data_IF_299958190635
#
_entry.id   IF_299958190635
#
_cell.length_a   1.000
_cell.length_b   1.000
_cell.length_c   1.000
_cell.angle_alpha   90.00
_cell.angle_beta   90.00
_cell.angle_gamma   90.00
#
_symmetry.space_group_name_H-M   'P 1'
#
loop_
_entity.id
_entity.type
_entity.pdbx_description
1 polymer ?
#
# COMPACT_ATOMS: atom_id res chain seq x y z
N UNK A 1 -11.22 3.73 20.14
CA UNK A 1 -11.00 1.84 20.06
C UNK A 1 -10.44 1.27 20.60
N UNK A 2 -9.25 2.02 21.34
CA UNK A 2 -8.43 1.66 22.21
C UNK A 2 -9.10 1.91 23.76
N UNK A 3 -9.47 0.50 24.77
CA UNK A 3 -9.35 0.93 26.31
C UNK A 3 -8.12 0.67 26.65
N UNK A 4 -8.30 1.92 27.50
CA UNK A 4 -6.92 2.05 28.48
C UNK A 4 -6.60 1.05 28.55
N UNK A 5 -5.51 0.07 28.77
CA UNK A 5 -5.04 -1.46 29.63
C UNK A 5 -5.80 -3.04 29.48
N UNK A 6 -6.33 -2.41 28.15
CA UNK A 6 -7.05 -4.46 28.06
C UNK A 6 -5.40 -4.75 27.76
N UNK A 7 -5.71 -5.89 27.47
CA UNK A 7 -5.00 -7.52 26.59
C UNK A 7 -5.83 -7.84 25.80
N UNK A 8 -5.15 -8.03 23.95
CA UNK A 8 -5.79 -7.95 23.32
C UNK A 8 -5.35 -9.87 23.15
N UNK A 9 -5.72 -10.66 22.26
CA UNK A 9 -5.51 -11.90 21.64
C UNK A 9 -5.95 -12.07 20.01
N UNK A 10 -5.31 -12.43 19.59
CA UNK A 10 -5.64 -12.96 17.71
C UNK A 10 -4.49 -14.15 17.50
N UNK A 11 -5.37 -14.67 16.36
CA UNK A 11 -4.64 -15.69 15.59
C UNK A 11 -3.27 -14.87 14.72
N UNK A 12 -2.05 -14.72 14.81
CA UNK A 12 -1.47 -14.24 13.75
C UNK A 12 -1.11 -14.94 12.39
N UNK A 13 -1.52 -16.49 12.29
CA UNK A 13 -0.93 -16.49 11.11
C UNK A 13 -2.75 -17.01 10.10
N UNK A 14 -2.29 -17.55 9.13
CA UNK A 14 -3.31 -17.94 8.07
C UNK A 14 -4.08 -18.96 8.73
N UNK A 15 -5.06 -19.37 8.24
CA UNK A 15 -6.24 -21.02 8.73
C UNK A 15 -5.69 -22.22 8.14
N UNK A 16 -5.42 -23.16 8.80
CA UNK A 16 -4.59 -24.57 7.96
C UNK A 16 -3.37 -24.39 8.32
N UNK A 17 -2.74 -25.46 7.97
CA UNK A 17 -1.15 -25.54 8.47
C UNK A 17 -0.66 -26.42 9.87
N UNK A 18 0.70 -26.90 9.32
CA UNK A 18 0.84 -27.83 10.42
C UNK A 18 1.02 -27.35 12.07
N UNK A 19 1.58 -25.56 11.79
CA UNK A 19 1.65 -25.15 13.44
C UNK A 19 0.70 -23.66 12.43
N UNK A 20 0.17 -22.88 14.06
CA UNK A 20 -0.25 -21.69 14.01
C UNK A 20 0.28 -20.90 15.18
N UNK A 21 0.53 -19.78 14.85
CA UNK A 21 0.79 -19.11 16.29
C UNK A 21 -0.48 -17.58 16.73
N UNK A 22 -0.66 -17.98 18.07
CA UNK A 22 -1.48 -17.13 18.95
C UNK A 22 -0.90 -16.09 19.32
N UNK A 23 -0.93 -15.13 18.96
CA UNK A 23 -0.22 -13.64 19.95
C UNK A 23 -1.54 -12.77 20.74
N UNK A 24 -0.69 -12.38 21.64
CA UNK A 24 -1.22 -11.54 23.33
C UNK A 24 -0.68 -10.67 23.31
N UNK A 25 -1.46 -9.61 23.13
CA UNK A 25 -0.44 -8.19 23.94
C UNK A 25 -1.13 -7.65 24.94
N UNK A 26 -0.30 -6.65 25.90
CA UNK A 26 -1.10 -5.93 27.27
C UNK A 26 -0.53 -6.09 27.99
N UNK A 27 -0.36 -5.33 29.00
CA UNK A 27 0.14 -5.28 30.75
C UNK A 27 -0.34 -6.58 31.23
N UNK A 28 -1.44 -7.32 30.89
CA UNK A 28 -1.92 -8.64 31.32
C UNK A 28 -1.25 -9.82 30.72
N UNK A 29 -1.00 -9.79 29.37
CA UNK A 29 -0.96 -10.84 28.43
C UNK A 29 0.29 -11.77 29.45
N UNK A 30 0.89 -11.70 30.05
CA UNK A 30 2.37 -13.15 30.51
C UNK A 30 0.93 -13.86 31.72
N UNK A 31 0.58 -12.77 32.05
CA UNK A 31 -0.58 -13.60 33.96
C UNK A 31 -1.51 -14.37 33.01
N UNK A 32 -1.78 -13.88 31.99
CA UNK A 32 -3.22 -14.49 31.35
C UNK A 32 -2.71 -15.70 30.86
N UNK A 33 -1.72 -15.47 30.06
CA UNK A 33 -1.07 -16.98 29.38
C UNK A 33 -0.42 -18.09 30.81
N UNK A 34 -0.01 -17.69 31.90
CA UNK A 34 0.72 -18.46 33.01
C UNK A 34 -0.97 -18.76 33.94
N UNK A 35 -2.05 -19.01 33.17
CA UNK A 35 -3.77 -19.68 33.91
C UNK A 35 -3.73 -20.90 32.88
N UNK A 36 -3.62 -21.19 31.79
CA UNK A 36 -3.83 -21.56 30.85
C UNK A 36 -2.32 -22.53 30.55
N UNK A 37 -1.24 -21.73 30.24
CA UNK A 37 0.34 -22.74 30.27
C UNK A 37 0.42 -23.36 31.56
N UNK A 38 1.26 -24.80 31.09
CA UNK A 38 1.75 -25.28 31.89
C UNK A 38 3.21 -25.62 31.35
N UNK A 39 3.95 -25.26 31.78
CA UNK A 39 5.55 -25.35 31.11
C UNK A 39 6.40 -25.46 32.67
N UNK A 40 7.71 -25.53 32.72
CA UNK A 40 8.74 -25.67 33.67
C UNK A 40 8.67 -24.12 34.59
N UNK A 41 8.61 -22.74 34.21
CA UNK A 41 8.79 -21.80 35.02
C UNK A 41 7.32 -21.13 34.30
N UNK A 42 6.96 -20.37 35.18
CA UNK A 42 5.55 -19.10 34.70
C UNK A 42 6.25 -18.36 34.15
N UNK A 43 5.72 -18.08 32.70
CA UNK A 43 5.88 -17.05 32.01
C UNK A 43 5.99 -15.45 31.94
N UNK A 44 5.59 -15.14 33.17
CA UNK A 44 5.22 -13.98 33.90
C UNK A 44 6.94 -13.66 34.45
N UNK A 45 7.29 -14.67 34.94
CA UNK A 45 8.58 -14.64 35.76
C UNK A 45 9.72 -14.83 34.38
N UNK A 46 9.47 -15.16 33.21
CA UNK A 46 10.43 -15.69 32.08
C UNK A 46 11.32 -14.11 31.88
N UNK A 47 12.33 -13.67 31.28
CA UNK A 47 13.07 -13.06 30.07
C UNK A 47 12.43 -12.69 28.67
N UNK A 48 12.43 -11.61 28.70
CA UNK A 48 12.07 -11.44 26.87
C UNK A 48 12.84 -11.91 26.13
N UNK A 49 12.48 -12.19 24.82
CA UNK A 49 13.32 -12.94 24.06
C UNK A 49 13.46 -14.47 24.39
N UNK A 50 12.95 -15.24 25.22
CA UNK A 50 12.38 -16.68 25.28
C UNK A 50 11.22 -17.61 25.07
N UNK A 51 11.78 -18.82 24.76
CA UNK A 51 11.14 -19.53 24.24
C UNK A 51 10.92 -20.87 25.03
N UNK A 52 9.62 -21.02 25.75
CA UNK A 52 9.30 -22.18 26.19
C UNK A 52 8.67 -23.08 26.09
N UNK A 53 9.00 -24.41 26.35
CA UNK A 53 8.07 -25.76 26.07
C UNK A 53 6.97 -25.72 27.11
N UNK A 54 5.87 -26.18 26.62
CA UNK A 54 4.96 -26.85 27.92
C UNK A 54 3.54 -27.03 27.10
N UNK A 55 2.41 -27.24 28.02
CA UNK A 55 1.19 -27.86 27.65
C UNK A 55 0.66 -26.68 27.83
N UNK A 56 -0.99 -26.46 27.19
CA UNK A 56 -1.51 -25.73 27.19
C UNK A 56 -2.83 -26.58 27.81
N UNK A 57 -3.51 -26.28 28.57
CA UNK A 57 -4.66 -27.19 29.74
C UNK A 57 -5.66 -26.23 30.21
N UNK A 58 -6.66 -27.00 30.26
CA UNK A 58 -8.41 -26.72 30.15
C UNK A 58 -8.51 -27.56 31.38
N UNK A 59 -8.79 -27.33 32.86
CA UNK A 59 -9.68 -28.10 33.61
C UNK A 59 -9.09 -29.46 33.65
N UNK A 60 -7.64 -29.27 33.73
CA UNK A 60 -6.75 -30.80 33.60
C UNK A 60 -6.83 -31.75 32.55
N UNK A 61 -7.28 -31.17 31.55
CA UNK A 61 -7.43 -31.78 30.02
C UNK A 61 -6.28 -31.22 29.48
N UNK A 62 -5.19 -31.64 28.88
CA UNK A 62 -4.34 -31.52 28.13
C UNK A 62 -4.78 -31.03 26.67
N UNK A 63 -4.89 -29.71 26.26
CA UNK A 63 -5.48 -29.41 24.83
C UNK A 63 -3.98 -29.84 24.11
N UNK A 64 -2.94 -28.93 23.92
CA UNK A 64 -1.87 -29.12 23.04
C UNK A 64 -0.39 -29.14 23.87
N UNK A 65 0.34 -29.42 23.31
CA UNK A 65 1.83 -29.32 23.46
C UNK A 65 2.19 -28.09 22.62
N UNK A 66 2.69 -26.71 23.45
CA UNK A 66 2.88 -25.43 22.50
C UNK A 66 4.76 -25.45 23.03
N UNK A 67 4.67 -24.47 22.07
CA UNK A 67 6.16 -23.39 22.61
C UNK A 67 5.63 -21.80 22.73
N UNK A 68 6.16 -21.11 23.55
CA UNK A 68 5.28 -19.60 23.99
C UNK A 68 6.75 -19.01 23.95
N UNK A 69 7.08 -17.76 22.98
CA UNK A 69 7.72 -16.81 22.81
C UNK A 69 7.21 -15.66 23.66
N UNK A 70 8.06 -15.05 24.56
CA UNK A 70 7.89 -14.03 25.57
C UNK A 70 8.28 -13.19 25.07
N UNK A 71 7.98 -11.54 25.06
CA UNK A 71 8.50 -10.63 24.87
C UNK A 71 7.93 -9.67 26.18
N UNK A 72 8.69 -8.64 26.62
CA UNK A 72 8.70 -7.70 27.32
C UNK A 72 8.64 -6.29 27.24
N UNK A 73 8.32 -5.46 27.67
CA UNK A 73 7.85 -4.13 27.33
C UNK A 73 8.92 -3.77 27.76
N UNK A 74 9.87 -2.45 27.18
CA UNK A 74 9.14 -2.17 25.70
C UNK A 74 9.76 -3.13 24.76
N UNK A 75 10.06 -3.89 25.24
CA UNK A 75 10.85 -4.43 23.89
C UNK A 75 9.95 -5.57 23.10
N UNK A 76 8.71 -5.05 22.57
CA UNK A 76 8.01 -6.17 21.21
C UNK A 76 7.63 -5.58 20.50
N UNK A 77 6.38 -5.90 19.74
CA UNK A 77 6.14 -5.14 18.71
C UNK A 77 4.97 -3.74 19.10
N UNK A 78 4.35 -4.65 19.66
CA UNK A 78 3.14 -3.23 20.18
C UNK A 78 3.94 -2.31 21.28
N UNK A 79 5.06 -2.91 22.15
CA UNK A 79 6.07 -2.03 22.87
C UNK A 79 5.32 -2.42 24.53
N UNK A 80 4.03 -3.41 24.42
CA UNK A 80 4.00 -4.00 25.31
C UNK A 80 4.51 -4.98 26.06
N UNK A 81 4.33 -5.68 27.15
CA UNK A 81 4.35 -7.44 27.41
C UNK A 81 3.26 -7.61 26.16
N UNK A 82 3.86 -9.17 25.66
CA UNK A 82 3.44 -9.78 24.94
C UNK A 82 4.12 -11.17 24.77
N UNK A 83 3.26 -12.72 24.24
CA UNK A 83 3.68 -13.72 24.29
C UNK A 83 3.04 -14.26 22.71
N UNK A 84 3.94 -15.08 21.96
CA UNK A 84 3.31 -15.52 20.92
C UNK A 84 3.45 -17.38 21.30
N UNK A 85 1.92 -17.59 21.16
CA UNK A 85 1.99 -19.03 21.47
C UNK A 85 1.76 -19.89 20.13
N UNK A 86 3.16 -20.64 20.01
CA UNK A 86 2.82 -21.74 18.37
C UNK A 86 2.04 -23.06 18.88
N UNK A 87 1.07 -23.30 18.17
CA UNK A 87 0.87 -24.64 19.21
C UNK A 87 0.12 -25.31 17.24
N UNK A 88 -0.01 -26.15 17.19
CA UNK A 88 -0.86 -27.23 16.15
C UNK A 88 -1.59 -26.67 15.36
N UNK A 89 -1.82 -26.37 13.90
CA UNK A 89 -2.56 -25.61 13.69
C UNK A 89 -4.00 -26.18 12.82
N UNK A 90 -4.33 -27.09 13.45
CA UNK A 90 -5.62 -27.40 13.96
C UNK A 90 -6.88 -26.24 14.26
N UNK A 91 -7.82 -25.55 13.35
CA UNK A 91 -8.59 -24.74 13.68
C UNK A 91 -9.08 -24.99 15.21
N UNK A 92 -9.70 -26.66 15.84
CA UNK A 92 -10.34 -26.64 16.49
C UNK A 92 -9.23 -26.58 18.01
N UNK A 93 -7.73 -26.50 17.83
CA UNK A 93 -6.92 -26.46 18.82
C UNK A 93 -6.77 -24.77 19.01
N UNK A 94 -6.84 -23.95 17.82
CA UNK A 94 -6.83 -22.59 17.92
C UNK A 94 -7.85 -21.40 18.61
N UNK A 95 -8.62 -22.47 18.39
CA UNK A 95 -10.22 -21.98 18.89
C UNK A 95 -10.68 -21.72 20.48
N UNK A 96 -10.71 -23.29 21.02
CA UNK A 96 -9.96 -23.55 22.12
C UNK A 96 -9.20 -22.56 23.13
N UNK A 97 -7.60 -22.49 22.40
CA UNK A 97 -6.71 -21.99 23.20
C UNK A 97 -7.38 -19.91 22.82
N UNK A 98 -8.05 -19.55 21.81
CA UNK A 98 -8.53 -18.60 22.07
C UNK A 98 -9.47 -18.21 23.06
N UNK A 99 -10.64 -19.02 23.41
CA UNK A 99 -11.04 -19.51 23.74
C UNK A 99 -11.52 -18.92 25.34
N UNK A 100 -9.90 -19.75 25.72
CA UNK A 100 -9.79 -19.82 27.22
C UNK A 100 -8.65 -18.57 27.49
N UNK A 101 -7.87 -17.84 26.28
CA UNK A 101 -7.43 -16.81 26.52
C UNK A 101 -8.66 -15.40 27.08
N UNK A 102 -9.27 -15.55 26.38
CA UNK A 102 -10.82 -14.82 26.45
C UNK A 102 -11.18 -14.70 27.70
N UNK A 103 -11.65 -16.32 27.67
CA UNK A 103 -12.15 -16.53 29.50
C UNK A 103 -11.03 -15.70 30.41
N UNK A 104 -9.52 -16.11 30.53
CA UNK A 104 -8.73 -15.41 31.31
C UNK A 104 -8.88 -14.05 31.32
N UNK A 105 -9.73 -13.22 30.78
CA UNK A 105 -9.31 -11.71 30.57
C UNK A 105 -8.70 -11.05 29.58
N UNK A 106 -8.64 -11.66 28.76
CA UNK A 106 -7.68 -11.35 27.51
C UNK A 106 -8.93 -11.04 26.41
N UNK A 107 -9.10 -9.74 25.41
CA UNK A 107 -10.25 -9.72 24.47
C UNK A 107 -9.79 -9.92 23.09
N UNK A 108 -10.40 -10.62 21.90
CA UNK A 108 -10.78 -10.53 20.68
C UNK A 108 -10.17 -8.85 20.31
N UNK A 109 -8.62 -9.42 19.64
CA UNK A 109 -7.81 -8.25 18.70
C UNK A 109 -8.96 -7.42 17.30
N UNK A 110 -9.49 -5.68 17.46
CA UNK A 110 -9.93 -5.04 16.30
C UNK A 110 -8.98 -5.69 14.79
N UNK A 111 -9.15 -5.46 13.65
CA UNK A 111 -8.30 -5.38 12.34
C UNK A 111 -7.38 -4.13 12.72
N UNK A 112 -5.83 -4.67 12.48
CA UNK A 112 -4.83 -3.94 12.56
C UNK A 112 -4.41 -3.48 13.96
N UNK A 113 -5.39 -4.12 15.01
CA UNK A 113 -5.15 -3.40 16.60
C UNK A 113 -3.65 -3.54 16.94
N UNK A 114 -2.89 -4.64 16.79
CA UNK A 114 -1.29 -4.41 17.40
C UNK A 114 -0.64 -3.76 16.43
N UNK A 115 -0.83 -3.08 15.18
CA UNK A 115 -0.18 -2.54 14.68
C UNK A 115 -0.14 -0.89 14.96
N UNK A 116 -1.82 -0.93 15.42
CA UNK A 116 -2.01 0.65 15.78
C UNK A 116 -1.38 0.62 16.87
N UNK A 117 -1.36 -0.35 17.94
CA UNK A 117 -0.94 -0.06 19.34
C UNK A 117 0.72 -0.04 19.25
N UNK A 118 1.42 -0.59 18.32
CA UNK A 118 2.49 -0.17 17.90
C UNK A 118 3.05 1.18 17.84
N UNK A 119 2.05 1.98 16.63
CA UNK A 119 1.87 2.84 16.42
C UNK A 119 2.01 4.36 17.72
N UNK A 120 1.09 3.80 18.06
CA UNK A 120 0.82 4.54 19.72
C UNK A 120 1.52 4.79 20.33
N UNK A 121 2.90 3.59 20.64
CA UNK A 121 3.89 3.69 21.59
C UNK A 121 4.93 3.50 20.78
N UNK A 122 5.13 4.69 19.75
CA UNK A 122 6.25 5.05 19.02
C UNK A 122 6.99 4.37 18.55
N UNK A 123 6.51 3.20 18.10
CA UNK A 123 7.30 1.56 17.83
C UNK A 123 7.53 1.92 16.21
N UNK A 124 6.69 2.52 15.52
CA UNK A 124 6.53 2.69 14.00
C UNK A 124 5.70 4.03 13.94
N UNK A 125 6.24 5.07 12.90
CA UNK A 125 5.39 6.24 12.21
C UNK A 125 4.48 5.27 11.06
N UNK A 126 3.22 6.34 11.23
CA UNK A 126 2.22 5.84 10.06
C UNK A 126 2.22 5.64 8.84
N UNK A 127 3.24 5.92 8.49
CA UNK A 127 3.58 5.25 6.61
C UNK A 127 4.36 4.35 7.09
N UNK A 128 4.97 3.95 8.18
CA UNK A 128 5.77 2.27 8.57
C UNK A 128 4.55 1.65 8.54
N UNK A 129 3.96 2.08 9.76
CA UNK A 129 2.32 1.52 10.05
C UNK A 129 1.44 0.52 8.69
N UNK A 130 1.20 1.51 8.05
CA UNK A 130 0.48 1.45 6.35
C UNK A 130 1.91 0.38 5.41
N UNK A 131 3.01 0.14 5.70
CA UNK A 131 4.09 -0.29 5.11
C UNK A 131 3.59 -1.89 5.55
N UNK A 132 3.32 -2.14 6.56
CA UNK A 132 2.73 -3.06 7.43
C UNK A 132 2.35 -4.53 6.25
N UNK A 133 0.82 -3.90 6.02
CA UNK A 133 -0.04 -3.95 4.87
C UNK A 133 0.58 -4.59 3.78
N UNK A 134 1.41 -3.85 3.64
CA UNK A 134 1.81 -3.84 1.98
C UNK A 134 2.62 -4.90 1.94
N UNK A 135 3.82 -5.20 2.81
CA UNK A 135 4.73 -6.08 2.67
C UNK A 135 3.68 -7.07 2.61
N UNK A 136 2.70 -7.61 3.59
CA UNK A 136 2.02 -8.69 3.78
C UNK A 136 1.34 -8.91 2.32
N UNK A 137 0.81 -8.14 1.78
CA UNK A 137 -0.03 -7.96 0.80
C UNK A 137 0.69 -8.07 -0.98
N UNK A 138 1.90 -8.21 -0.60
CA UNK A 138 3.00 -8.09 -1.28
C UNK A 138 3.00 -9.53 -2.35
N UNK A 139 2.78 -9.16 -3.94
CA UNK A 139 2.54 -10.51 -4.75
C UNK A 139 3.69 -10.20 -5.83
N UNK A 140 4.58 -9.16 -5.68
CA UNK A 140 5.45 -8.71 -6.89
C UNK A 140 6.87 -8.17 -6.39
N UNK A 141 8.07 -8.74 -6.63
CA UNK A 141 9.57 -7.69 -6.32
C UNK A 141 9.78 -6.52 -5.93
N UNK A 142 8.64 -5.77 -7.12
CA UNK A 142 8.84 -3.93 -7.09
C UNK A 142 8.08 -4.00 -6.05
N UNK A 143 6.62 -4.31 -5.44
CA UNK A 143 6.05 -4.24 -4.80
C UNK A 143 6.62 -4.33 -3.13
N UNK A 144 7.22 -5.76 -2.90
CA UNK A 144 7.88 -5.91 -2.03
C UNK A 144 9.11 -5.04 -1.39
N UNK A 145 9.84 -4.67 -2.61
CA UNK A 145 10.94 -3.95 -2.45
C UNK A 145 10.60 -2.81 -2.17
N UNK A 146 9.51 -2.10 -2.60
CA UNK A 146 8.68 -0.21 -2.32
C UNK A 146 8.27 -0.47 -0.91
N UNK A 147 7.37 -1.32 -0.77
CA UNK A 147 6.68 -1.23 1.12
C UNK A 147 7.91 -2.14 2.01
N UNK A 148 9.38 -2.32 1.32
CA UNK A 148 10.32 -3.00 2.89
C UNK A 148 11.30 -1.71 2.93
N UNK A 149 11.38 -0.50 1.63
CA UNK A 149 11.83 0.65 1.95
C UNK A 149 11.44 1.42 2.44
N UNK A 150 9.85 1.66 2.51
CA UNK A 150 9.05 2.15 3.18
C UNK A 150 8.82 1.74 4.73
N UNK A 151 8.84 0.71 5.24
CA UNK A 151 9.19 -0.01 6.49
C UNK A 151 10.20 0.40 7.35
N UNK A 152 11.51 0.70 6.13
CA UNK A 152 12.67 1.13 7.19
C UNK A 152 12.53 2.34 7.25
N UNK A 153 11.70 4.07 7.05
CA UNK A 153 11.61 5.16 7.11
C UNK A 153 12.00 6.18 6.27
N UNK A 154 12.01 5.35 4.54
CA UNK A 154 12.97 5.62 3.44
C UNK A 154 12.84 7.31 3.27
N UNK A 155 11.44 8.09 3.92
CA UNK A 155 11.47 9.37 3.12
C UNK A 155 10.54 10.05 4.34
N UNK A 156 10.25 9.52 5.60
CA UNK A 156 10.06 9.77 6.87
C UNK A 156 10.91 11.00 7.76
N UNK A 157 12.50 10.35 7.42
CA UNK A 157 13.55 10.60 8.05
C UNK A 157 14.05 11.73 7.62
N UNK A 158 13.94 11.88 6.26
CA UNK A 158 14.19 12.87 5.12
C UNK A 158 13.51 13.74 5.64
N UNK A 159 11.99 13.88 5.33
CA UNK A 159 10.95 15.32 5.23
C UNK A 159 10.91 15.83 7.13
N UNK A 160 10.97 14.57 7.58
CA UNK A 160 11.26 14.65 9.81
C UNK A 160 12.37 15.83 10.21
N UNK A 161 12.98 15.43 9.20
CA UNK A 161 14.95 16.31 9.63
C UNK A 161 14.46 17.78 8.69
N UNK A 162 13.72 18.42 7.78
CA UNK A 162 13.57 18.83 7.28
C UNK A 162 12.40 20.06 7.89
N UNK A 163 11.07 19.31 8.54
CA UNK A 163 10.44 20.08 8.94
C UNK A 163 11.00 20.47 10.74
N UNK A 164 11.47 19.37 11.34
CA UNK A 164 12.06 20.11 12.30
C UNK A 164 12.45 21.33 12.40
N UNK A 165 14.11 21.45 11.36
CA UNK A 165 14.49 22.68 10.74
C UNK A 165 13.46 23.85 10.45
N UNK A 166 12.55 23.43 9.78
CA UNK A 166 11.30 24.72 9.51
C UNK A 166 10.62 25.13 11.37
N UNK A 167 10.79 24.15 11.72
CA UNK A 167 9.88 24.44 13.18
C UNK A 167 10.85 24.89 14.04
N UNK A 168 12.45 25.13 13.84
CA UNK A 168 13.05 25.62 14.83
C UNK A 168 12.79 27.26 14.35
N UNK A 169 13.09 27.83 12.92
CA UNK A 169 13.47 28.86 12.29
C UNK A 169 12.00 30.06 12.36
N UNK A 170 10.89 28.84 12.57
CA UNK A 170 9.31 29.46 12.46
C UNK A 170 9.00 30.07 14.22
N UNK A 171 10.08 29.19 14.93
CA UNK A 171 10.04 29.62 16.34
C UNK A 171 10.64 30.89 16.97
N UNK A 172 11.51 31.75 15.66
CA UNK A 172 12.72 32.20 16.13
C UNK A 172 11.71 33.33 15.58
N UNK A 173 10.89 32.89 14.19
CA UNK A 173 10.03 34.06 13.62
C UNK A 173 8.76 34.71 14.93
N UNK A 174 8.16 33.75 15.54
CA UNK A 174 7.29 34.01 16.75
C UNK A 174 7.88 34.96 17.72
N UNK A 175 9.29 34.33 18.30
CA UNK A 175 9.71 35.18 19.01
C UNK A 175 10.40 36.94 18.59
N UNK A 176 10.69 36.95 17.24
CA UNK A 176 10.60 38.26 16.62
C UNK A 176 9.27 39.49 16.89
N UNK A 177 8.10 38.11 16.64
CA UNK A 177 6.33 39.18 16.64
C UNK A 177 6.55 39.63 18.01
N UNK A 178 6.46 38.66 19.13
CA UNK A 178 6.74 38.88 20.72
C UNK A 178 7.54 39.65 20.95
N UNK A 179 8.95 40.30 20.27
CA UNK A 179 9.99 41.18 20.58
C UNK A 179 9.82 42.32 19.93
N UNK A 180 8.66 42.91 19.02
CA UNK A 180 8.58 43.68 17.87
C UNK A 180 9.08 44.92 18.41
N UNK A 181 8.93 45.69 19.52
CA UNK A 181 9.22 46.53 20.67
C UNK A 181 10.64 47.05 20.12
N UNK A 182 11.30 45.99 20.72
CA UNK A 182 12.85 45.65 20.69
C UNK A 182 13.53 45.70 18.82
N UNK A 183 13.84 46.39 18.33
CA UNK A 183 14.85 46.60 16.87
C UNK A 183 15.48 45.00 16.60
N UNK A 184 15.20 43.81 16.59
CA UNK A 184 16.16 43.02 16.85
C UNK A 184 15.72 41.68 15.85
N UNK A 185 16.06 41.47 15.11
CA UNK A 185 15.97 40.27 14.15
C UNK A 185 16.02 39.24 14.62
N UNK A 186 15.58 38.00 14.74
CA UNK A 186 16.12 36.88 15.19
C UNK A 186 15.92 35.79 14.49
N UNK A 187 15.72 36.10 13.34
CA UNK A 187 15.11 34.72 12.09
C UNK A 187 15.88 35.26 11.00
N UNK A 188 17.17 34.25 10.65
CA UNK A 188 17.67 34.29 9.22
C UNK A 188 16.84 34.37 8.19
N UNK A 189 16.27 34.92 7.39
CA UNK A 189 15.28 35.27 6.19
C UNK A 189 15.89 34.48 5.19
N UNK A 190 17.15 34.46 4.62
CA UNK A 190 18.04 33.25 3.48
C UNK A 190 18.10 32.30 3.94
N UNK A 191 18.20 31.75 5.14
CA UNK A 191 18.19 29.90 6.10
C UNK A 191 16.80 30.12 5.56
N UNK A 192 15.39 30.78 6.27
CA UNK A 192 14.40 30.18 5.70
C UNK A 192 14.31 29.97 4.68
N UNK A 193 14.14 30.67 3.48
CA UNK A 193 14.07 30.84 2.19
C UNK A 193 15.13 29.64 1.74
N UNK A 194 15.97 29.23 1.88
CA UNK A 194 16.58 27.68 1.72
C UNK A 194 16.10 26.35 2.42
N UNK A 195 15.63 26.56 3.53
CA UNK A 195 15.34 25.36 4.29
C UNK A 195 13.66 25.18 3.18
N UNK A 196 12.96 25.99 2.81
CA UNK A 196 11.48 25.88 2.06
C UNK A 196 11.92 25.49 0.49
N UNK A 197 13.27 25.76 0.55
CA UNK A 197 13.86 25.35 -1.21
C UNK A 197 13.60 24.30 -1.22
N UNK A 198 14.56 23.38 -0.31
CA UNK A 198 15.26 22.18 -0.08
C UNK A 198 14.05 21.52 -0.14
N UNK A 199 13.06 21.77 1.16
CA UNK A 199 11.78 20.78 1.24
C UNK A 199 11.25 20.94 0.06
N UNK A 200 10.61 21.77 -0.85
CA UNK A 200 10.11 22.01 -2.17
C UNK A 200 11.09 21.31 -3.19
N UNK A 201 12.17 20.83 -3.02
CA UNK A 201 12.36 19.80 -3.64
C UNK A 201 12.10 18.80 -3.68
N UNK A 202 12.23 18.28 -2.34
CA UNK A 202 12.06 17.09 -2.00
C UNK A 202 10.50 16.45 -2.12
N UNK A 203 9.77 17.10 -1.56
CA UNK A 203 8.10 17.10 -1.53
C UNK A 203 7.97 16.87 -3.46
N UNK A 204 8.58 17.64 -4.55
CA UNK A 204 8.57 17.37 -5.93
C UNK A 204 9.01 16.32 -6.30
N UNK A 205 9.92 15.61 -5.93
CA UNK A 205 10.47 14.42 -6.17
C UNK A 205 9.47 13.17 -5.95
N UNK A 206 9.14 13.33 -4.75
CA UNK A 206 8.22 12.46 -3.82
C UNK A 206 6.72 12.51 -4.72
N UNK A 207 6.07 13.49 -4.91
CA UNK A 207 4.98 13.90 -5.78
C UNK A 207 4.99 13.04 -7.34
N UNK A 208 6.16 13.60 -7.68
CA UNK A 208 6.72 13.09 -9.34
C UNK A 208 6.97 11.77 -9.11
N UNK A 209 7.57 10.77 -8.47
CA UNK A 209 7.58 9.18 -7.69
C UNK A 209 5.88 8.58 -7.98
N UNK A 210 5.13 9.14 -7.20
CA UNK A 210 3.60 8.75 -7.30
C UNK A 210 3.15 7.91 -8.10
N UNK A 211 3.53 8.13 -9.63
CA UNK A 211 2.72 7.56 -10.50
C UNK A 211 3.17 5.80 -10.75
N UNK A 212 4.71 5.76 -10.39
CA UNK A 212 5.59 4.90 -10.14
C UNK A 212 5.26 3.88 -8.94
N UNK A 213 4.65 4.56 -7.87
CA UNK A 213 4.98 4.15 -6.76
C UNK A 213 3.43 3.41 -6.73
N UNK A 214 2.12 4.13 -6.94
CA UNK A 214 1.03 3.61 -7.27
C UNK A 214 0.92 2.20 -8.21
N UNK A 215 1.32 2.75 -9.69
CA UNK A 215 1.38 1.39 -10.39
C UNK A 215 2.08 0.25 -9.79
N UNK A 216 3.14 0.63 -9.33
CA UNK A 216 3.62 -0.80 -8.43
C UNK A 216 2.90 -1.18 -7.17
N UNK A 217 2.33 -0.57 -6.74
CA UNK A 217 1.47 -0.50 -5.41
C UNK A 217 0.02 -1.99 -5.91
N UNK A 218 -0.78 -1.09 -6.75
CA UNK A 218 -1.96 -1.28 -7.13
C UNK A 218 -1.88 -2.17 -8.28
N UNK A 219 -0.59 -1.91 -9.09
CA UNK A 219 -1.05 -2.56 -10.55
C UNK A 219 -1.21 -1.46 -11.78
N UNK A 220 -0.58 -1.36 -12.85
CA UNK A 220 -0.91 -0.56 -13.82
C UNK A 220 -1.96 -0.88 -14.34
N UNK A 221 -3.29 -0.17 -14.30
CA UNK A 221 -4.47 -0.35 -15.48
C UNK A 221 -4.17 0.02 -16.41
N UNK A 222 -4.67 -1.03 -17.15
CA UNK A 222 -4.61 -1.66 -18.40
C UNK A 222 -6.24 -2.02 -19.09
N UNK A 223 -7.05 -0.78 -19.98
CA UNK A 223 -8.03 -1.04 -20.95
C UNK A 223 -7.41 -2.00 -22.02
N UNK A 224 -8.58 -3.02 -22.01
CA UNK A 224 -8.78 -3.84 -23.64
C UNK A 224 -9.64 -3.18 -24.25
N UNK A 225 -9.64 -2.69 -25.73
CA UNK A 225 -11.07 -2.24 -26.46
C UNK A 225 -10.26 -2.76 -27.74
N UNK A 226 -11.89 -2.86 -28.50
CA UNK A 226 -12.07 -3.25 -29.79
C UNK A 226 -12.74 -3.60 -30.20
N UNK A 227 -13.67 -3.96 -30.88
CA UNK A 227 -14.63 -4.51 -31.91
C UNK A 227 -14.92 -6.09 -31.48
N UNK A 228 -16.43 -6.45 -31.34
CA UNK A 228 -16.71 -7.89 -30.91
C UNK A 228 -16.11 -9.04 -31.60
N UNK A 229 -15.82 -10.22 -30.88
CA UNK A 229 -15.18 -10.75 -31.96
C UNK A 229 -13.52 -10.89 -32.38
N UNK A 230 -12.79 -10.02 -31.71
CA UNK A 230 -11.44 -9.25 -32.39
C UNK A 230 -10.04 -10.19 -31.58
N UNK A 231 -10.86 -11.19 -30.35
CA UNK A 231 -9.91 -11.63 -29.68
C UNK A 231 -9.89 -11.49 -28.20
N UNK A 232 -10.29 -10.17 -27.74
CA UNK A 232 -9.90 -9.68 -26.04
C UNK A 232 -9.83 -11.02 -25.17
N UNK A 233 -10.88 -11.69 -25.10
CA UNK A 233 -11.48 -12.58 -24.02
C UNK A 233 -9.78 -14.15 -24.71
N UNK A 234 -9.67 -14.16 -25.62
CA UNK A 234 -8.20 -15.23 -26.09
C UNK A 234 -7.26 -14.61 -25.64
N UNK A 235 -6.64 -13.37 -25.53
CA UNK A 235 -5.53 -12.77 -25.33
C UNK A 235 -5.30 -12.82 -24.09
N UNK A 236 -6.63 -12.44 -23.02
CA UNK A 236 -6.65 -12.58 -21.30
C UNK A 236 -6.47 -13.70 -20.98
N UNK A 237 -7.52 -14.88 -21.43
CA UNK A 237 -6.71 -16.00 -20.86
C UNK A 237 -5.50 -16.68 -21.00
N UNK A 238 -4.87 -16.17 -22.07
CA UNK A 238 -3.63 -16.39 -22.70
C UNK A 238 -2.74 -16.21 -22.05
N UNK A 239 -2.29 -14.65 -21.42
CA UNK A 239 -1.75 -13.99 -20.74
C UNK A 239 -1.79 -14.48 -19.52
N UNK A 240 -3.32 -15.06 -18.74
CA UNK A 240 -3.37 -15.22 -17.78
C UNK A 240 -3.16 -17.04 -17.27
N UNK A 241 -3.12 -17.86 -17.85
CA UNK A 241 -2.77 -19.31 -18.12
C UNK A 241 -1.50 -19.33 -17.79
N UNK A 242 -0.44 -17.92 -18.22
CA UNK A 242 1.32 -18.13 -18.46
C UNK A 242 1.90 -17.67 -16.69
N UNK A 243 1.31 -16.31 -16.23
CA UNK A 243 1.69 -15.64 -15.58
C UNK A 243 0.97 -14.95 -14.22
N UNK A 244 -0.14 -16.11 -14.11
CA UNK A 244 -1.29 -15.85 -12.74
C UNK A 244 -0.61 -15.36 -11.60
N UNK A 245 -0.93 -14.35 -11.09
CA UNK A 245 -0.94 -13.52 -9.88
C UNK A 245 -1.57 -14.79 -8.78
N UNK A 246 -0.81 -15.46 -8.12
CA UNK A 246 -1.51 -15.93 -6.85
C UNK A 246 -2.45 -15.02 -5.68
N UNK A 247 -3.31 -14.69 -6.04
CA UNK A 247 -3.90 -13.12 -5.19
C UNK A 247 -4.06 -14.60 -4.13
N UNK A 248 -3.53 -14.08 -2.58
CA UNK A 248 -4.25 -14.43 -1.48
C UNK A 248 -5.09 -14.05 -1.07
N UNK A 249 -5.66 -14.96 -0.57
CA UNK A 249 -7.23 -14.77 -0.67
C UNK A 249 -7.65 -14.12 1.06
N UNK A 250 -7.51 -12.77 1.24
CA UNK A 250 -7.46 -11.74 2.34
C UNK A 250 -8.74 -12.22 2.26
N UNK A 251 -9.90 -13.18 3.20
CA UNK A 251 -11.18 -13.08 3.28
C UNK A 251 -11.62 -11.39 3.50
N UNK A 252 -12.68 -11.02 2.39
CA UNK A 252 -13.46 -9.98 3.16
C UNK A 252 -13.91 -8.96 1.90
N UNK A 253 -12.86 -9.20 0.74
CA UNK A 253 -12.70 -8.05 -0.79
C UNK A 253 -13.83 -8.29 -1.83
N UNK A 254 -14.04 -9.46 -1.41
CA UNK A 254 -15.06 -10.03 -3.21
C UNK A 254 -16.41 -9.33 -3.61
N UNK A 255 -16.69 -8.25 -3.53
CA UNK A 255 -17.80 -7.20 -3.71
C UNK A 255 -17.28 -6.47 -4.45
N UNK A 256 -16.16 -5.73 -4.91
CA UNK A 256 -15.80 -5.03 -6.44
C UNK A 256 -15.32 -5.86 -7.80
N UNK A 257 -15.52 -5.20 -8.75
CA UNK A 257 -15.26 -5.91 -10.39
C UNK A 257 -14.25 -6.61 -9.92
N UNK A 258 -14.45 -8.00 -10.95
CA UNK A 258 -13.63 -8.78 -11.39
C UNK A 258 -12.79 -8.40 -12.10
N UNK A 259 -11.39 -7.50 -11.49
CA UNK A 259 -10.11 -7.21 -12.11
C UNK A 259 -9.13 -7.74 -12.22
N UNK A 260 -8.79 -8.57 -13.54
CA UNK A 260 -7.76 -9.99 -13.35
C UNK A 260 -6.27 -9.14 -13.77
N UNK A 261 -5.75 -9.42 -12.64
CA UNK A 261 -4.13 -9.33 -12.75
C UNK A 261 -3.05 -10.31 -13.20
N UNK A 262 -1.88 -9.77 -13.86
CA UNK A 262 -0.81 -10.38 -14.21
C UNK A 262 0.26 -10.00 -13.69
N UNK A 263 0.69 -10.59 -13.60
CA UNK A 263 2.53 -10.18 -12.97
C UNK A 263 3.72 -10.16 -14.64
N UNK A 264 4.50 -9.07 -14.71
CA UNK A 264 4.94 -9.60 -16.19
C UNK A 264 6.71 -8.70 -15.53
N UNK A 265 7.34 -9.74 -15.30
CA UNK A 265 8.74 -9.30 -15.13
C UNK A 265 9.12 -8.51 -13.89
N UNK A 266 7.94 -8.88 -12.94
CA UNK A 266 7.70 -7.95 -11.34
C UNK A 266 7.04 -6.90 -11.29
N UNK A 267 6.14 -6.34 -12.31
CA UNK A 267 5.41 -5.41 -12.34
C UNK A 267 3.72 -6.20 -12.83
N UNK A 268 2.91 -5.58 -11.81
CA UNK A 268 1.40 -6.10 -11.99
C UNK A 268 0.86 -5.12 -12.91
N UNK A 269 -0.19 -5.69 -13.41
CA UNK A 269 -0.69 -5.45 -14.89
C UNK A 269 -2.03 -5.74 -14.44
N UNK A 270 -2.80 -4.57 -14.27
CA UNK A 270 -4.56 -5.35 -14.10
C UNK A 270 -5.27 -4.44 -15.45
N UNK A 271 -6.03 -5.56 -15.55
CA UNK A 271 -6.79 -5.33 -16.84
C UNK A 271 -8.22 -4.60 -16.19
N UNK A 272 -8.74 -4.15 -16.42
CA UNK A 272 -10.18 -3.47 -16.27
C UNK A 272 -11.18 -4.05 -17.26
N UNK A 273 -12.32 -4.65 -16.42
CA UNK A 273 -13.28 -4.56 -17.44
C UNK A 273 -13.48 -6.06 -18.27
N UNK A 274 -13.22 -7.46 -17.19
CA UNK A 274 -13.24 -8.49 -18.30
C UNK A 274 -14.61 -9.06 -17.93
N UNK A 275 -16.25 -8.60 -17.59
CA UNK A 275 -17.37 -8.95 -17.63
C UNK A 275 -17.08 -8.59 -19.09
N UNK A 276 -17.25 -7.51 -19.92
CA UNK A 276 -17.58 -7.87 -20.96
C UNK A 276 -16.65 -9.00 -22.32
N UNK A 277 -15.68 -9.73 -21.35
CA UNK A 277 -14.84 -10.57 -22.18
C UNK A 277 -15.30 -12.25 -21.48
N UNK A 278 -16.12 -12.17 -20.83
CA UNK A 278 -17.05 -13.19 -20.48
C UNK A 278 -18.22 -13.88 -20.66
N UNK A 279 -18.98 -12.69 -21.18
CA UNK A 279 -20.58 -13.02 -21.23
C UNK A 279 -20.76 -13.06 -22.65
N UNK A 280 -20.56 -14.22 -23.17
CA UNK A 280 -21.73 -14.57 -24.20
C UNK A 280 -23.03 -14.66 -24.48
N UNK A 281 -23.92 -13.69 -25.32
CA UNK A 281 -24.53 -13.48 -25.85
C UNK A 281 -25.83 -12.22 -25.25
N UNK A 282 -26.19 -12.07 -26.28
CA UNK A 282 -27.03 -10.32 -26.41
C UNK A 282 -27.64 -9.87 -25.37
N UNK A 283 -27.63 -8.50 -25.21
CA UNK A 283 -28.44 -7.55 -24.82
C UNK A 283 -28.25 -6.55 -24.17
N UNK A 284 -26.64 -5.59 -23.75
CA UNK A 284 -26.00 -4.74 -22.89
C UNK A 284 -25.10 -3.88 -23.91
N UNK A 285 -25.94 -3.03 -25.38
CA UNK A 285 -24.74 -2.51 -26.20
C UNK A 285 -24.55 -0.96 -25.64
N UNK A 286 -25.41 -0.44 -24.87
CA UNK A 286 -25.41 1.20 -24.48
C UNK A 286 -24.73 1.08 -23.03
N UNK A 287 -25.03 -0.19 -22.21
CA UNK A 287 -23.65 -0.01 -21.03
C UNK A 287 -22.35 -0.63 -21.33
N UNK A 288 -22.64 -1.18 -22.10
CA UNK A 288 -20.59 -1.36 -22.66
C UNK A 288 -20.08 -0.43 -23.22
N UNK A 289 -20.74 0.73 -24.10
CA UNK A 289 -19.87 1.26 -24.40
C UNK A 289 -19.41 2.53 -23.30
N UNK A 290 -20.26 3.06 -22.00
CA UNK A 290 -20.11 3.53 -21.06
C UNK A 290 -19.17 3.43 -20.19
N UNK A 291 -19.20 1.81 -19.75
CA UNK A 291 -17.99 0.97 -19.64
C UNK A 291 -16.76 0.91 -20.05
N UNK A 292 -16.68 0.87 -21.22
CA UNK A 292 -15.28 0.73 -21.99
C UNK A 292 -14.76 1.89 -21.66
N UNK A 293 -15.71 3.08 -21.82
CA UNK A 293 -15.21 4.89 -21.85
C UNK A 293 -14.52 4.77 -20.38
N UNK A 294 -15.48 4.26 -19.17
CA UNK A 294 -15.02 4.30 -18.01
C UNK A 294 -13.65 3.79 -18.14
N UNK A 295 -13.67 2.49 -18.31
CA UNK A 295 -12.21 1.77 -18.41
C UNK A 295 -11.25 2.79 -18.90
N UNK A 296 -11.00 2.80 -20.05
CA UNK A 296 -10.34 4.24 -21.03
C UNK A 296 -10.20 5.23 -20.05
N UNK A 297 -11.13 6.05 -19.53
CA UNK A 297 -10.69 6.67 -18.37
C UNK A 297 -10.05 6.48 -17.11
N UNK A 298 -10.08 5.18 -17.01
CA UNK A 298 -9.18 4.82 -15.79
C UNK A 298 -7.70 4.29 -15.61
N UNK A 299 -7.33 3.72 -17.33
CA UNK A 299 -6.63 3.10 -17.37
C UNK A 299 -5.01 3.82 -17.80
N UNK A 300 -3.90 3.81 -17.62
CA UNK A 300 -2.30 4.27 -17.69
C UNK A 300 -2.38 4.17 -19.20
N UNK A 301 -2.94 2.63 -19.36
CA UNK A 301 -2.37 1.62 -20.81
C UNK A 301 -3.74 1.56 -21.58
N UNK A 302 -3.87 1.79 -22.89
CA UNK A 302 -5.57 1.38 -23.96
C UNK A 302 -4.63 1.16 -24.59
N UNK A 303 -4.91 -0.70 -24.70
CA UNK A 303 -4.77 -1.47 -26.07
C UNK A 303 -5.96 -2.06 -26.77
N UNK A 304 -5.96 -0.77 -27.97
CA UNK A 304 -6.85 -0.88 -28.89
C UNK A 304 -6.78 -2.70 -30.01
N UNK A 305 -7.74 -3.06 -29.98
CA UNK A 305 -7.73 -4.60 -30.59
C UNK A 305 -8.13 -4.42 -32.03
N UNK A 306 -7.97 -5.00 -32.89
CA UNK A 306 -8.39 -5.36 -34.23
C UNK A 306 -8.11 -6.48 -35.18
N UNK A 307 -8.07 -7.08 -36.00
CA UNK A 307 -7.91 -7.93 -36.33
C UNK A 307 -7.44 -8.10 -38.12
N UNK A 308 -6.61 -9.20 -38.37
CA UNK A 308 -6.02 -8.64 -39.78
C UNK A 308 -6.82 -8.92 -41.01
N UNK A 309 -7.83 -9.27 -40.54
CA UNK A 309 -9.17 -9.64 -41.76
C UNK A 309 -9.92 -8.13 -41.73
N UNK A 310 -10.35 -7.45 -41.32
CA UNK A 310 -10.79 -6.32 -40.97
C UNK A 310 -10.38 -5.04 -41.62
N UNK A 311 -8.59 -5.43 -40.78
CA UNK A 311 -7.58 -4.47 -41.43
C UNK A 311 -7.38 -4.49 -42.84
N UNK A 312 -7.42 -5.82 -43.26
CA UNK A 312 -7.60 -6.02 -45.16
C UNK A 312 -8.84 -5.14 -45.49
N UNK A 313 -10.23 -5.22 -44.47
CA UNK A 313 -11.36 -4.26 -45.72
C UNK A 313 -11.11 -3.11 -44.99
N UNK A 314 -10.19 -2.26 -44.96
CA UNK A 314 -10.44 -1.16 -44.49
C UNK A 314 -10.76 -0.40 -43.07
N UNK A 315 -10.43 -1.20 -42.11
CA UNK A 315 -11.50 -0.99 -40.91
C UNK A 315 -9.90 0.13 -40.03
N UNK A 316 -10.06 1.39 -39.42
CA UNK A 316 -9.12 2.30 -38.86
C UNK A 316 -7.95 1.59 -37.88
N UNK A 317 -6.99 2.00 -38.07
CA UNK A 317 -5.99 1.71 -37.50
C UNK A 317 -6.02 1.97 -36.22
N UNK A 318 -6.18 3.19 -36.05
CA UNK A 318 -6.74 4.29 -34.47
C UNK A 318 -7.92 3.85 -34.28
N UNK A 319 -7.69 4.43 -32.76
CA UNK A 319 -9.13 4.28 -31.96
C UNK A 319 -10.23 5.71 -32.36
N UNK A 320 -11.34 5.69 -32.19
CA UNK A 320 -11.81 7.04 -32.31
C UNK A 320 -12.26 7.65 -30.70
N UNK A 321 -11.91 7.24 -30.23
CA UNK A 321 -11.86 8.06 -28.47
C UNK A 321 -10.73 8.86 -28.14
N UNK A 322 -10.92 9.93 -27.10
CA UNK A 322 -10.22 10.63 -26.65
C UNK A 322 -9.21 9.62 -25.46
N UNK A 323 -8.10 10.43 -26.07
CA UNK A 323 -6.78 9.40 -24.71
C UNK A 323 -6.34 11.40 -23.83
N UNK A 324 -6.28 10.58 -22.41
CA UNK A 324 -5.25 11.39 -22.00
C UNK A 324 -4.30 12.00 -22.22
N UNK A 325 -3.35 13.30 -22.03
CA UNK A 325 -2.04 13.56 -22.34
C UNK A 325 -0.74 12.03 -21.63
N UNK A 326 -1.15 11.62 -20.50
CA UNK A 326 -0.68 10.42 -19.53
C UNK A 326 -0.54 9.53 -20.08
N UNK A 327 -1.76 8.93 -20.90
CA UNK A 327 -1.76 7.63 -21.70
C UNK A 327 -1.25 7.11 -22.48
N UNK A 328 -0.83 5.79 -22.58
CA UNK A 328 -0.41 5.14 -23.53
C UNK A 328 -0.87 4.15 -24.26
N UNK A 329 -1.11 4.39 -25.66
CA UNK A 329 -1.60 3.78 -27.18
C UNK A 329 -1.09 2.53 -26.92
N UNK A 330 -1.64 1.12 -27.33
CA UNK A 330 -0.82 0.22 -28.29
C UNK A 330 -2.20 -0.56 -29.25
N UNK A 331 -1.77 -0.64 -30.34
CA UNK A 331 -2.59 -1.04 -30.89
C UNK A 331 -1.76 -2.24 -31.53
N UNK A 332 -3.29 -3.42 -30.93
CA UNK A 332 -2.76 -4.75 -31.45
C UNK A 332 -3.75 -5.26 -32.79
N UNK A 333 -2.81 -6.10 -33.71
CA UNK A 333 -3.69 -6.59 -34.75
C UNK A 333 -3.23 -8.05 -34.38
N UNK A 334 -4.86 -8.50 -34.33
CA UNK A 334 -4.87 -10.22 -33.67
C UNK A 334 -5.09 -10.91 -34.81
N UNK A 335 -4.93 -12.23 -34.98
CA UNK A 335 -5.31 -13.27 -35.93
C UNK A 335 -4.63 -13.17 -36.68
N UNK A 336 -2.99 -12.68 -36.95
CA UNK A 336 -2.53 -12.98 -37.96
C UNK A 336 -1.86 -14.12 -38.24
N UNK A 337 -2.12 -15.24 -37.52
CA UNK A 337 -2.37 -16.73 -38.61
C UNK A 337 -2.91 -17.21 -39.89
N UNK A 338 -4.27 -16.06 -39.72
CA UNK A 338 -5.32 -16.06 -40.43
C UNK A 338 -5.14 -15.42 -42.06
N UNK A 339 -3.61 -14.14 -41.73
CA UNK A 339 -3.33 -13.55 -43.05
C UNK A 339 -2.11 -13.42 -42.75
N UNK A 340 -1.06 -14.03 -43.10
CA UNK A 340 0.41 -13.80 -42.36
C UNK A 340 1.28 -13.16 -42.99
N UNK A 341 0.95 -12.85 -44.70
CA UNK A 341 1.40 -12.31 -46.07
C UNK A 341 0.63 -10.76 -45.34
N UNK A 342 0.08 -10.51 -44.62
CA UNK A 342 -0.96 -9.23 -44.38
C UNK A 342 0.39 -7.72 -43.77
N UNK A 343 0.82 -6.87 -44.60
CA UNK A 343 1.62 -6.08 -43.77
C UNK A 343 0.79 -5.26 -42.45
N UNK A 344 1.53 -5.62 -41.45
CA UNK A 344 1.05 -4.60 -40.20
C UNK A 344 1.37 -2.86 -40.71
N UNK A 345 0.57 -2.22 -40.19
CA UNK A 345 0.79 -0.99 -40.18
C UNK A 345 1.88 -0.12 -38.95
N UNK A 346 2.67 0.74 -39.41
CA UNK A 346 3.32 0.90 -38.82
C UNK A 346 2.85 1.20 -37.42
N UNK A 347 3.89 0.92 -36.12
CA UNK A 347 3.98 1.03 -34.73
C UNK A 347 2.34 0.19 -34.34
N UNK A 348 2.00 -0.82 -35.06
CA UNK A 348 1.38 -1.72 -34.37
C UNK A 348 1.78 -2.77 -33.96
N UNK A 349 1.12 -4.17 -33.23
CA UNK A 349 1.97 -5.47 -33.20
C UNK A 349 0.85 -6.39 -32.97
N UNK A 350 1.51 -7.40 -34.42
CA UNK A 350 0.66 -8.45 -34.75
C UNK A 350 0.99 -9.25 -33.48
N UNK A 351 -0.02 -10.11 -33.35
CA UNK A 351 -0.24 -10.85 -32.77
C UNK A 351 -1.02 -12.24 -33.43
N UNK A 352 -0.95 -13.82 -32.71
CA UNK A 352 -1.71 -14.59 -32.81
C UNK A 352 -2.08 -15.23 -31.82
N UNK A 353 -3.50 -14.35 -30.97
CA UNK A 353 -3.75 -14.57 -28.98
C UNK A 353 -3.93 -15.94 -29.04
N UNK A 354 -4.43 -17.21 -30.71
CA UNK A 354 -5.29 -17.91 -30.58
C UNK A 354 -3.49 -19.32 -30.26
N UNK A 355 -2.78 -18.99 -30.80
CA UNK A 355 -1.46 -19.44 -30.80
C UNK A 355 -0.30 -19.10 -30.06
N UNK A 356 -0.37 -17.67 -29.35
CA UNK A 356 0.10 -17.18 -28.32
C UNK A 356 1.70 -16.35 -29.34
N UNK A 357 1.58 -16.54 -30.54
CA UNK A 357 2.64 -15.96 -31.39
C UNK A 357 2.78 -14.52 -30.96
N UNK A 358 3.39 -13.77 -30.81
CA UNK A 358 4.04 -12.24 -30.72
C UNK A 358 3.27 -12.24 -28.71
N UNK A 359 2.84 -12.45 -28.53
CA UNK A 359 2.74 -12.34 -26.60
C UNK A 359 3.91 -12.41 -25.92
N UNK A 360 5.29 -12.67 -26.07
CA UNK A 360 6.61 -11.99 -25.47
C UNK A 360 6.89 -10.94 -26.10
N UNK A 361 6.70 -10.79 -27.36
CA UNK A 361 7.03 -8.91 -27.97
C UNK A 361 6.03 -8.34 -26.88
N UNK A 362 4.84 -8.81 -26.72
CA UNK A 362 3.47 -7.39 -26.05
C UNK A 362 4.19 -7.71 -24.42
N UNK A 363 4.66 -8.47 -24.18
CA UNK A 363 4.86 -8.58 -22.60
C UNK A 363 6.33 -7.18 -22.40
N UNK A 364 7.22 -7.46 -23.45
CA UNK A 364 8.52 -6.64 -23.20
C UNK A 364 7.59 -4.96 -23.20
N UNK A 365 7.05 -4.62 -24.18
CA UNK A 365 6.34 -3.68 -24.71
C UNK A 365 5.71 -3.08 -23.27
N UNK A 366 4.55 -4.10 -23.19
CA UNK A 366 4.08 -3.31 -21.46
C UNK A 366 5.19 -3.48 -20.68
N UNK A 367 6.29 -3.90 -20.28
CA UNK A 367 7.40 -3.70 -19.10
C UNK A 367 7.80 -2.78 -19.77
N UNK A 368 8.08 -1.89 -20.40
CA UNK A 368 9.03 -1.03 -20.95
C UNK A 368 8.44 0.25 -20.56
N UNK A 369 7.35 0.67 -20.24
CA UNK A 369 6.44 1.67 -19.94
C UNK A 369 6.08 2.01 -18.68
N UNK A 370 7.22 1.09 -17.70
CA UNK A 370 7.21 1.06 -16.07
C UNK A 370 9.11 1.35 -16.09
N UNK A 371 9.33 2.42 -15.36
CA UNK A 371 10.76 2.39 -15.22
C UNK A 371 10.44 2.21 -13.80
N UNK A 372 11.24 0.72 -13.59
CA UNK A 372 11.55 0.43 -11.81
C UNK A 372 12.61 0.40 -11.68
N UNK A 373 13.36 1.00 -12.18
CA UNK A 373 15.11 1.02 -12.20
C UNK A 373 15.22 2.21 -10.97
N UNK A 374 14.50 3.16 -10.72
CA UNK A 374 14.34 4.48 -9.77
C UNK A 374 14.38 3.30 -8.09
N UNK A 375 13.50 2.03 -8.25
CA UNK A 375 13.29 1.18 -7.20
C UNK A 375 14.46 1.10 -6.25
N UNK A 376 15.55 0.60 -7.37
CA UNK A 376 16.85 -0.43 -6.90
C UNK A 376 17.76 1.23 -6.87
N UNK A 377 17.59 2.06 -7.38
CA UNK A 377 18.93 3.37 -7.10
C UNK A 377 18.57 3.67 -5.66
N UNK A 378 17.73 3.39 -4.34
CA UNK A 378 17.21 3.65 -3.27
C UNK A 378 16.62 4.97 -3.26
N UNK A 379 15.78 5.98 -4.34
CA UNK A 379 15.29 6.49 -4.37
C UNK A 379 13.56 5.97 -3.42
N UNK A 380 13.12 7.33 -3.18
CA UNK A 380 12.12 7.09 -1.65
C UNK A 380 10.89 7.44 -3.15
N UNK A 381 9.99 6.63 -3.15
CA UNK A 381 8.91 6.15 -3.77
C UNK A 381 7.51 6.54 -3.30
N UNK A 382 7.00 7.56 -3.20
CA UNK A 382 5.33 7.21 -2.76
C UNK A 382 4.90 6.72 -3.40
N UNK A 383 3.88 5.70 -2.97
CA UNK A 383 2.77 4.80 -2.97
C UNK A 383 1.34 5.22 -3.00
N UNK A 384 1.12 5.66 -1.63
CA UNK A 384 -0.11 5.63 -1.02
C UNK A 384 -0.66 7.36 -1.49
N UNK A 385 -1.61 7.18 -2.13
CA UNK A 385 -2.65 8.40 -2.39
C UNK A 385 -3.25 9.52 -1.48
N UNK A 386 -2.67 9.10 0.15
CA UNK A 386 -2.91 9.61 1.08
C UNK A 386 -1.73 10.95 1.52
N UNK A 387 -0.44 10.07 0.82
CA UNK A 387 0.39 10.69 1.38
C UNK A 387 0.85 11.40 -0.42
N UNK A 388 0.40 11.08 -1.60
CA UNK A 388 0.69 12.33 -2.43
C UNK A 388 -0.79 13.24 -2.31
N UNK A 389 -1.81 13.45 -1.62
CA UNK A 389 -2.60 14.09 -1.31
C UNK A 389 -1.47 15.75 -0.17
N UNK A 390 -1.08 14.86 0.65
CA UNK A 390 -0.69 15.81 1.68
C UNK A 390 0.80 16.22 1.09
N UNK A 391 1.62 15.64 0.29
CA UNK A 391 2.53 16.32 0.03
C UNK A 391 2.13 17.45 -0.95
N UNK A 392 1.02 17.17 -1.95
CA UNK A 392 0.66 18.53 -2.77
C UNK A 392 -0.60 19.59 -1.60
N UNK A 393 -0.53 19.13 -0.57
CA UNK A 393 -1.21 20.23 0.22
C UNK A 393 0.01 21.08 0.38
N UNK A 394 1.34 20.11 1.29
CA UNK A 394 2.21 20.84 1.80
C UNK A 394 3.20 21.54 0.50
N UNK A 395 2.95 21.32 -0.95
CA UNK A 395 3.73 21.85 -1.63
C UNK A 395 3.05 23.29 -2.03
N UNK A 396 1.96 23.20 -1.88
CA UNK A 396 1.02 24.44 -1.92
C UNK A 396 1.44 25.15 -1.12
N UNK A 397 1.05 25.08 0.02
CA UNK A 397 1.25 25.52 1.26
C UNK A 397 2.88 26.71 1.25
N UNK A 398 3.81 25.97 0.77
CA UNK A 398 5.23 25.74 0.61
C UNK A 398 5.49 27.14 -0.47
N UNK A 399 4.74 27.06 -1.51
CA UNK A 399 4.78 28.02 -2.39
C UNK A 399 4.12 29.24 -1.92
N UNK A 400 3.29 29.28 -1.10
CA UNK A 400 2.59 30.39 -0.96
C UNK A 400 3.04 30.97 0.47
N UNK A 401 4.01 30.48 1.25
CA UNK A 401 4.87 30.96 2.14
C UNK A 401 6.28 31.35 1.13
N UNK A 402 6.72 31.20 0.44
CA UNK A 402 7.64 31.24 -0.41
C UNK A 402 7.72 32.63 -1.42
N UNK A 403 6.42 32.95 -2.35
CA UNK A 403 5.88 33.89 -2.51
C UNK A 403 5.59 34.84 -1.36
N UNK A 404 4.72 34.62 -0.26
CA UNK A 404 4.75 35.71 1.29
C UNK A 404 6.03 36.09 1.55
N UNK A 405 7.44 35.74 1.44
CA UNK A 405 8.67 35.81 1.75
C UNK A 405 9.32 36.66 0.85
N UNK A 406 8.56 36.49 -0.43
CA UNK A 406 9.14 37.18 -1.44
C UNK A 406 8.59 38.37 -1.65
N UNK A 407 7.33 38.46 -1.15
CA UNK A 407 6.91 39.82 -1.46
C UNK A 407 6.59 40.77 -0.18
N UNK A 408 7.56 40.50 1.25
CA UNK A 408 7.22 41.12 2.52
C UNK A 408 6.02 40.63 3.36
N UNK A 409 5.78 39.85 3.08
CA UNK A 409 4.65 38.82 4.25
C UNK A 409 4.58 39.78 5.57
N UNK A 410 3.77 40.04 6.37
CA UNK A 410 3.86 40.12 7.63
C UNK A 410 3.99 38.42 8.14
N UNK A 411 4.98 39.06 9.29
CA UNK A 411 5.75 37.78 10.03
C UNK A 411 4.83 36.74 10.64
N UNK A 412 3.47 37.33 11.44
CA UNK A 412 2.54 36.24 11.82
C UNK A 412 2.05 35.35 10.37
N UNK A 413 1.49 36.29 9.13
CA UNK A 413 0.90 35.63 8.50
C UNK A 413 1.96 34.22 7.44
N UNK A 414 3.31 34.54 7.66
CA UNK A 414 4.37 33.72 7.02
C UNK A 414 4.23 32.52 8.03
N UNK A 415 4.28 33.34 9.31
CA UNK A 415 4.51 31.63 10.25
C UNK A 415 3.33 31.19 10.08
N UNK A 416 1.89 31.64 9.84
CA UNK A 416 0.70 30.54 9.59
C UNK A 416 1.15 29.31 8.12
N UNK A 417 1.69 30.32 7.15
CA UNK A 417 1.50 29.19 6.33
C UNK A 417 3.05 28.29 5.99
N UNK A 418 3.95 28.38 7.23
CA UNK A 418 4.97 27.64 7.47
C UNK A 418 4.23 26.05 8.27
N UNK A 419 3.37 26.92 9.38
CA UNK A 419 2.95 26.11 9.93
C UNK A 419 2.10 24.84 9.49
N UNK A 420 1.13 25.56 8.43
CA UNK A 420 0.31 24.76 7.51
C UNK A 420 1.40 23.30 6.44
N UNK A 421 2.58 23.74 6.31
CA UNK A 421 3.72 22.93 5.69
C UNK A 421 3.85 21.94 6.70
N UNK A 422 4.51 22.43 7.46
CA UNK A 422 4.46 21.36 8.62
C UNK A 422 3.13 20.26 9.34
N UNK A 423 2.40 20.83 9.36
CA UNK A 423 1.01 20.67 9.51
C UNK A 423 0.79 19.09 8.67
N UNK A 424 0.79 19.68 7.15
CA UNK A 424 0.82 18.77 6.04
C UNK A 424 1.68 17.67 5.72
N UNK A 425 2.47 18.10 6.13
CA UNK A 425 3.93 16.84 5.93
C UNK A 425 3.81 15.67 7.44
N UNK A 426 4.03 16.42 8.54
CA UNK A 426 3.41 15.78 9.71
C UNK A 426 2.06 14.83 9.62
N UNK A 427 1.09 15.11 8.51
CA UNK A 427 0.28 14.08 8.90
C UNK A 427 0.41 12.89 8.14
N UNK A 428 1.66 12.90 7.04
CA UNK A 428 1.87 11.63 6.30
C UNK A 428 2.93 10.81 7.70
N UNK A 429 4.01 11.23 8.43
CA UNK A 429 4.10 10.46 9.29
C UNK A 429 3.59 9.95 10.62
N UNK A 430 2.80 10.96 11.08
CA UNK A 430 1.73 10.82 11.75
C UNK A 430 2.51 11.25 13.49
N UNK A 431 4.30 11.72 13.23
CA UNK A 431 4.62 11.77 14.65
C UNK A 431 4.23 13.35 14.89
N UNK A 432 4.02 14.70 14.76
CA UNK A 432 4.06 15.51 14.75
C UNK A 432 2.30 16.44 14.83
N UNK A 433 1.50 15.59 15.10
CA UNK A 433 0.12 15.22 15.30
C UNK A 433 -0.76 14.03 15.03
N UNK A 434 -1.59 14.07 16.28
CA UNK A 434 -2.28 12.78 16.47
C UNK A 434 -3.36 12.55 15.10
N UNK A 435 -2.82 11.49 14.38
CA UNK A 435 -4.08 10.94 12.77
C UNK A 435 -5.47 10.93 13.84
N UNK A 436 -6.54 11.41 12.96
CA UNK A 436 -7.72 11.28 13.40
C UNK A 436 -7.66 10.36 13.26
N UNK A 437 -8.73 9.71 14.61
CA UNK A 437 -9.22 8.77 14.71
C UNK A 437 -9.85 7.82 13.72
N UNK A 438 -10.68 8.55 13.15
CA UNK A 438 -11.24 8.25 11.48
C UNK A 438 -10.33 7.47 10.38
N UNK A 439 -9.10 8.64 10.62
CA UNK A 439 -8.04 8.06 9.49
C UNK A 439 -7.31 6.75 10.13
N UNK A 440 -7.29 7.06 11.33
CA UNK A 440 -6.36 5.32 11.96
C UNK A 440 -7.71 4.46 11.37
N UNK A 441 -8.71 4.63 11.76
CA UNK A 441 -9.96 3.40 11.43
C UNK A 441 -9.71 3.22 10.21
N UNK A 442 -9.68 4.23 8.97
CA UNK A 442 -9.32 3.79 7.82
C UNK A 442 -8.53 2.95 6.87
N UNK A 443 -7.49 2.96 7.84
CA UNK A 443 -6.28 2.58 7.62
C UNK A 443 -5.88 1.23 8.19
N UNK A 444 -6.23 1.03 9.49
CA UNK A 444 -6.07 0.04 10.02
C UNK A 444 -7.49 -1.20 9.57
N UNK A 445 -8.53 -0.79 9.12
CA UNK A 445 -9.52 -1.84 9.15
C UNK A 445 -9.20 -2.69 7.58
N UNK A 446 -7.91 -1.99 6.87
CA UNK A 446 -7.53 -2.79 6.04
C UNK A 446 -6.20 -3.97 6.15
N UNK A 447 -5.71 -3.85 7.87
CA UNK A 447 -5.26 -4.80 8.15
C UNK A 447 -5.99 -6.24 8.52
N UNK A 448 -5.24 -7.25 8.22
CA UNK A 448 -5.70 -8.02 9.13
C UNK A 448 -6.05 -8.51 10.57
N UNK A 449 -6.82 -8.98 11.57
CA UNK A 449 -7.14 -9.41 13.05
C UNK A 449 -5.98 -9.48 13.67
N UNK A 450 -4.80 -10.03 13.42
CA UNK A 450 -3.58 -11.00 14.14
C UNK A 450 -2.45 -9.72 13.54
N UNK A 451 -2.46 -8.40 13.03
CA UNK A 451 -1.33 -7.46 13.09
C UNK A 451 -2.46 -6.27 12.59
#
# INVERSE_FOLDING_TARGET
MIRDHDTIAAPATAAGGALAVIRISGEEALRICDRIFRGREPLAAAAGYTVHYGEIVDEGRVLDDVLVTVFRAPRSYTGEDAAEISCHGSQYIVSEILRLLTASGARMAGPGEFTIRAYLAGKLDLSQAEAVADIIASSSRAAHALAANQMRGGYSDALEGLCEKLLELTALLELELDFSEEEVEFADRAQLREAMQRIGAHIDALRNSFTLGNAIKEGVAVAITGAPNVGKSTLLNRLLNEERVLVSDIAGTTRDVIEERINIDGVVFRFLDTAGIRATDDRLEQMGIQRTMSSIERAQIVIYMTDAARLAAGAPVAPEFPLRADQKLLVLVNKTDTAPDSPLPEGTIGISARNGDGLDRLRRILRSFVDTEALYHGDAIVSNNRHYEALTAAGDALRRALDGLGSGLQTDLLSEEIRQVIHHVGSVTGRNALASEEVLKHIFSKHCVGK
#
